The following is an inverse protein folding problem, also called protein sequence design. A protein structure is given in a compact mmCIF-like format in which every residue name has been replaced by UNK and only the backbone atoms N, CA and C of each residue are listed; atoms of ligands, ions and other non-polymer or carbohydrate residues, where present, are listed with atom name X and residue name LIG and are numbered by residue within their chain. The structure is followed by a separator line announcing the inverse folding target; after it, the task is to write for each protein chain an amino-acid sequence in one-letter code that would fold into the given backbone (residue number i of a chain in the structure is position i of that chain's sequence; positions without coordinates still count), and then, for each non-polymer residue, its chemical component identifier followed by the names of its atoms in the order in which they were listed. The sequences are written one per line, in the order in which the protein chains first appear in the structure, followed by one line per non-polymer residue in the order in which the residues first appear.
data_IF_203350747612
#
_entry.id   IF_203350747612
#
_cell.length_a   1.000
_cell.length_b   1.000
_cell.length_c   1.000
_cell.angle_alpha   90.00
_cell.angle_beta   90.00
_cell.angle_gamma   90.00
#
_symmetry.space_group_name_H-M   'P 1'
#
loop_
_entity.id
_entity.type
_entity.pdbx_description
1 polymer ?
#
# COMPACT_ATOMS: atom_id res chain seq x y z
N UNK A 1 17.90 39.65 -23.05
CA UNK A 1 16.93 40.29 -22.12
C UNK A 1 15.78 39.49 -21.93
N UNK A 2 15.85 38.63 -20.87
CA UNK A 2 14.58 37.91 -20.74
C UNK A 2 13.73 38.41 -19.95
N UNK A 3 12.55 38.75 -20.48
CA UNK A 3 11.19 39.08 -20.18
C UNK A 3 10.20 38.39 -19.38
N UNK A 4 10.82 38.75 -17.95
CA UNK A 4 10.21 37.99 -16.44
C UNK A 4 8.77 39.01 -16.47
N UNK A 5 7.77 38.04 -17.19
CA UNK A 5 6.57 38.08 -16.91
C UNK A 5 6.08 37.61 -15.75
N UNK A 6 5.70 39.20 -14.90
CA UNK A 6 4.74 38.88 -13.54
C UNK A 6 3.45 38.36 -13.82
N UNK A 7 3.80 37.33 -12.69
CA UNK A 7 1.58 36.68 -13.42
C UNK A 7 1.05 37.53 -12.20
N UNK A 8 -0.35 37.82 -12.97
CA UNK A 8 -0.95 38.81 -11.87
C UNK A 8 -1.61 37.42 -10.98
N UNK A 9 -2.35 38.38 -10.16
CA UNK A 9 -2.35 37.59 -8.80
C UNK A 9 -3.64 36.37 -9.15
N UNK A 10 -4.86 36.84 -9.84
CA UNK A 10 -5.26 35.62 -10.65
C UNK A 10 -4.79 34.39 -10.83
N UNK A 11 -3.65 34.81 -11.63
CA UNK A 11 -2.84 33.20 -12.41
C UNK A 11 -2.61 32.45 -11.07
N UNK A 12 -1.42 33.00 -9.99
CA UNK A 12 -0.57 32.75 -9.07
C UNK A 12 -2.15 32.03 -8.28
N UNK A 13 -3.41 32.47 -7.80
CA UNK A 13 -4.44 31.89 -7.30
C UNK A 13 -5.27 30.70 -7.46
N UNK A 14 -5.32 30.35 -9.00
CA UNK A 14 -5.11 29.61 -9.80
C UNK A 14 -3.96 28.36 -9.90
N UNK A 15 -2.96 29.42 -9.91
CA UNK A 15 -1.97 28.01 -9.97
C UNK A 15 -1.66 27.50 -8.58
N UNK A 16 -2.12 27.99 -7.29
CA UNK A 16 -2.68 27.59 -5.99
C UNK A 16 -3.42 26.20 -5.65
N UNK A 17 -4.54 26.85 -6.26
CA UNK A 17 -5.91 25.89 -6.91
C UNK A 17 -5.68 24.78 -7.74
N UNK A 18 -4.61 24.85 -8.11
CA UNK A 18 -4.49 23.75 -9.32
C UNK A 18 -3.36 22.69 -8.55
N UNK A 19 -2.09 23.63 -7.81
CA UNK A 19 -1.51 22.94 -6.86
C UNK A 19 -1.97 22.23 -5.80
N UNK A 20 -2.85 22.76 -5.34
CA UNK A 20 -3.99 22.23 -4.24
C UNK A 20 -4.60 20.96 -4.70
N UNK A 21 -5.52 21.18 -6.07
CA UNK A 21 -6.63 20.08 -6.83
C UNK A 21 -6.05 18.99 -7.58
N UNK A 22 -4.47 19.14 -8.22
CA UNK A 22 -3.36 18.29 -8.91
C UNK A 22 -3.00 17.48 -8.29
N UNK A 23 -2.78 17.92 -6.91
CA UNK A 23 -1.50 16.70 -6.21
C UNK A 23 -1.82 16.64 -4.96
N UNK A 24 -3.25 16.11 -4.49
CA UNK A 24 -3.84 16.19 -3.21
C UNK A 24 -3.30 15.26 -2.07
N UNK A 25 -2.47 14.14 -2.01
CA UNK A 25 -2.75 13.47 -1.05
C UNK A 25 -1.62 13.44 -0.09
N UNK A 26 -0.84 13.44 0.55
CA UNK A 26 -0.33 13.25 1.61
C UNK A 26 -0.17 11.87 1.90
N UNK A 27 -1.27 11.46 2.16
CA UNK A 27 -1.73 9.71 2.93
C UNK A 27 -2.22 8.91 1.83
N UNK A 28 -1.72 7.99 1.10
CA UNK A 28 -2.88 7.05 0.15
C UNK A 28 -2.58 5.45 1.44
N UNK A 29 -3.59 5.06 2.00
CA UNK A 29 -4.18 4.53 2.72
C UNK A 29 -4.79 3.11 2.33
N UNK A 30 -4.43 2.27 1.50
CA UNK A 30 -4.61 1.17 0.53
C UNK A 30 -5.52 -0.19 2.07
N UNK A 31 -5.91 -0.56 1.80
CA UNK A 31 -6.70 -1.85 2.27
C UNK A 31 -7.32 -1.19 4.23
N UNK A 32 -7.72 -0.33 3.52
CA UNK A 32 -8.32 0.50 4.84
C UNK A 32 -9.31 0.45 5.83
N UNK A 33 -9.64 -0.59 5.31
CA UNK A 33 -11.06 -1.34 6.21
C UNK A 33 -11.96 -0.20 7.01
N UNK A 34 -11.60 0.03 8.40
CA UNK A 34 -12.43 1.33 8.69
C UNK A 34 -11.61 2.58 8.87
N UNK A 35 -10.28 2.86 8.10
CA UNK A 35 -10.02 3.89 7.90
C UNK A 35 -9.23 4.36 8.98
N UNK A 36 -8.97 3.87 9.82
CA UNK A 36 -8.65 4.51 11.27
C UNK A 36 -7.36 5.08 10.99
N UNK A 37 -6.32 5.16 10.22
CA UNK A 37 -5.29 5.51 10.15
C UNK A 37 -5.58 7.07 9.12
N UNK A 38 -5.90 6.56 7.99
CA UNK A 38 -6.18 8.43 7.09
C UNK A 38 -7.04 9.06 8.39
N UNK A 39 -8.16 8.69 9.13
CA UNK A 39 -9.00 9.63 10.04
C UNK A 39 -8.33 10.06 11.12
N UNK A 40 -6.83 9.36 11.52
CA UNK A 40 -6.37 10.06 12.68
C UNK A 40 -4.88 11.10 11.83
N UNK A 41 -4.25 10.43 10.40
CA UNK A 41 -4.23 11.74 10.07
C UNK A 41 -4.64 12.83 9.32
N UNK A 42 -5.87 13.31 9.31
CA UNK A 42 -6.77 14.35 9.35
C UNK A 42 -6.85 15.39 10.38
N UNK A 43 -6.32 14.95 11.47
CA UNK A 43 -6.09 15.87 12.89
C UNK A 43 -4.72 16.84 12.74
N UNK A 44 -3.82 15.50 11.68
CA UNK A 44 -2.11 16.08 11.80
C UNK A 44 -2.13 16.76 10.82
N UNK A 45 -4.03 17.56 10.01
CA UNK A 45 -3.99 18.11 8.52
C UNK A 45 -3.41 17.13 7.34
N UNK A 46 -3.15 16.10 7.36
CA UNK A 46 -2.40 15.42 6.00
C UNK A 46 -4.01 15.08 5.38
N UNK A 47 -3.91 15.31 4.22
CA UNK A 47 -4.81 15.34 3.04
C UNK A 47 -4.49 13.32 2.90
N UNK A 48 -5.64 12.83 2.46
CA UNK A 48 -6.01 11.33 3.07
C UNK A 48 -6.64 11.03 1.84
N UNK A 49 -6.41 9.67 0.81
CA UNK A 49 -6.99 8.58 0.16
C UNK A 49 -7.06 7.51 0.83
N UNK A 50 -8.17 7.26 0.88
CA UNK A 50 -8.78 5.95 1.90
C UNK A 50 -9.16 4.73 0.88
N UNK A 51 -8.60 3.34 0.34
CA UNK A 51 -9.28 2.70 -0.67
C UNK A 51 -9.28 1.35 0.06
N UNK A 52 -10.49 0.58 0.13
CA UNK A 52 -11.02 -0.47 0.38
C UNK A 52 -12.02 -1.16 -0.20
N UNK A 53 -12.19 -2.39 -0.34
CA UNK A 53 -13.41 -2.91 -1.34
C UNK A 53 -14.62 -2.93 -0.82
N UNK A 54 -14.96 -2.50 0.79
CA UNK A 54 -16.09 -2.10 1.28
C UNK A 54 -16.76 -0.85 0.66
N UNK A 55 -15.78 0.14 0.32
CA UNK A 55 -16.09 1.25 -0.03
C UNK A 55 -16.99 1.32 -1.32
N UNK A 56 -16.79 0.62 -2.57
CA UNK A 56 -17.11 0.58 -3.45
C UNK A 56 -18.62 -0.23 -3.23
N UNK A 57 -18.78 -1.38 -1.92
CA UNK A 57 -20.16 -2.05 -2.47
C UNK A 57 -21.56 -1.60 -2.36
N UNK A 58 -21.47 0.25 -1.83
CA UNK A 58 -22.74 0.78 -2.19
C UNK A 58 -22.94 1.71 -3.38
N UNK A 59 -21.45 1.76 -4.52
CA UNK A 59 -21.67 2.78 -5.47
C UNK A 59 -21.93 1.90 -6.78
N UNK A 60 -21.53 0.36 -6.26
CA UNK A 60 -21.15 -0.41 -8.04
C UNK A 60 -23.13 -0.72 -8.55
N UNK A 61 -23.01 -0.04 -9.63
CA UNK A 61 -23.86 -0.03 -10.69
C UNK A 61 -24.05 -1.80 -10.60
N UNK A 62 -25.39 -2.32 -11.00
CA UNK A 62 -25.83 -4.22 -11.51
C UNK A 62 -24.87 -4.04 -12.78
N UNK A 63 -24.24 -5.33 -12.91
CA UNK A 63 -22.69 -5.57 -13.62
C UNK A 63 -21.67 -4.87 -13.86
N UNK A 64 -21.49 -3.85 -13.47
CA UNK A 64 -20.63 -2.95 -13.06
C UNK A 64 -19.67 -3.54 -12.20
N UNK A 65 -18.16 -3.74 -12.40
CA UNK A 65 -17.05 -3.94 -11.19
C UNK A 65 -16.63 -3.02 -10.04
N UNK A 66 -16.47 -3.39 -8.97
CA UNK A 66 -16.02 -2.79 -7.97
C UNK A 66 -15.07 -1.87 -8.29
N UNK A 67 -14.84 -0.51 -8.70
CA UNK A 67 -13.35 0.17 -8.98
C UNK A 67 -12.48 0.29 -7.40
N UNK A 68 -12.90 0.23 -6.46
CA UNK A 68 -12.48 -0.33 -5.43
C UNK A 68 -11.86 -1.53 -4.49
N UNK A 69 -12.05 -2.77 -5.30
CA UNK A 69 -11.65 -3.99 -5.50
C UNK A 69 -10.39 -3.99 -6.31
N UNK A 70 -9.51 -3.76 -4.90
CA UNK A 70 -7.87 -3.81 -6.08
C UNK A 70 -7.17 -5.61 -6.74
N UNK A 71 -8.98 -6.25 -6.93
CA UNK A 71 -8.41 -7.40 -7.30
C UNK A 71 -8.93 -7.28 -8.93
N UNK A 72 -9.56 -6.52 -9.25
CA UNK A 72 -9.87 -6.23 -10.32
C UNK A 72 -9.34 -4.51 -11.32
N UNK A 73 -9.20 -4.75 -12.61
CA UNK A 73 -8.66 -4.21 -13.38
C UNK A 73 -8.82 -2.80 -13.12
N UNK A 74 -9.90 -2.24 -12.64
CA UNK A 74 -10.63 -0.80 -12.46
C UNK A 74 -9.80 -0.27 -11.03
N UNK A 75 -9.99 -1.67 -9.61
CA UNK A 75 -9.10 -1.06 -8.87
C UNK A 75 -7.89 -0.97 -8.81
N UNK A 76 -7.29 -1.92 -9.25
CA UNK A 76 -5.66 -1.23 -9.86
C UNK A 76 -5.49 -0.01 -10.49
N UNK A 77 -6.22 0.48 -11.44
CA UNK A 77 -6.17 1.36 -12.12
C UNK A 77 -6.16 2.62 -11.10
N UNK A 78 -7.40 2.55 -10.32
CA UNK A 78 -7.47 3.88 -9.16
C UNK A 78 -6.40 3.81 -8.28
N UNK A 79 -5.79 2.67 -8.09
CA UNK A 79 -4.45 2.71 -6.92
C UNK A 79 -3.80 3.19 -7.64
N UNK A 80 -3.21 3.35 -8.83
CA UNK A 80 -2.18 3.54 -9.83
C UNK A 80 -2.33 5.03 -9.62
N UNK A 81 -3.80 5.47 -9.92
CA UNK A 81 -4.08 7.11 -10.45
C UNK A 81 -4.03 7.69 -8.75
N UNK A 82 -4.56 7.10 -7.78
CA UNK A 82 -4.50 8.16 -5.94
C UNK A 82 -2.45 8.15 -6.43
N UNK A 83 -1.70 6.89 -6.62
CA UNK A 83 -0.83 7.74 -6.30
C UNK A 83 0.24 8.23 -7.11
N UNK A 84 -0.60 8.52 -8.72
CA UNK A 84 0.16 9.41 -9.54
C UNK A 84 -0.31 10.52 -8.79
N UNK A 85 -1.22 10.81 -8.32
CA UNK A 85 -1.64 12.01 -7.83
C UNK A 85 -1.31 12.50 -6.56
N UNK A 86 -0.55 11.86 -6.09
CA UNK A 86 -0.06 12.24 -4.56
C UNK A 86 0.88 13.27 -4.50
N UNK A 87 1.34 13.90 -3.19
CA UNK A 87 2.05 15.05 -3.23
C UNK A 87 3.39 15.49 -3.58
N UNK A 88 3.76 15.80 -4.29
CA UNK A 88 5.04 15.40 -5.18
C UNK A 88 6.17 16.24 -4.11
N UNK A 89 6.06 17.16 -2.57
CA UNK A 89 6.51 17.18 -1.84
C UNK A 89 7.14 15.98 -0.73
N UNK A 90 6.42 14.75 -1.25
CA UNK A 90 6.40 13.72 -0.50
C UNK A 90 5.25 12.88 0.04
N UNK A 91 4.93 11.71 0.00
CA UNK A 91 3.88 10.94 0.66
C UNK A 91 3.93 9.93 1.27
N UNK A 92 3.11 9.57 2.18
CA UNK A 92 3.09 8.22 2.65
C UNK A 92 1.78 7.30 1.94
N UNK A 93 2.34 5.95 1.28
CA UNK A 93 1.79 4.56 0.74
C UNK A 93 1.55 3.84 1.89
N UNK A 94 0.49 3.66 2.83
CA UNK A 94 0.08 2.46 3.74
C UNK A 94 -0.64 1.21 2.72
N UNK A 95 0.05 0.32 3.29
CA UNK A 95 -0.80 -1.16 2.57
C UNK A 95 -1.07 -2.33 3.85
N UNK A 96 -2.08 -1.86 4.18
CA UNK A 96 -2.35 -3.29 5.05
C UNK A 96 -2.94 -4.27 4.49
N UNK A 97 -1.94 -5.18 3.97
CA UNK A 97 -2.28 -6.14 2.86
C UNK A 97 -3.28 -7.01 3.36
N UNK A 98 -4.23 -7.93 2.94
CA UNK A 98 -5.11 -8.55 3.67
C UNK A 98 -3.73 -9.99 4.00
N UNK A 99 -4.12 -10.22 5.10
CA UNK A 99 -3.08 -11.21 5.39
C UNK A 99 -3.66 -12.34 5.31
N UNK A 100 -5.39 -13.07 5.28
CA UNK A 100 -5.95 -14.00 5.17
C UNK A 100 -5.26 -15.35 4.93
N UNK A 101 -4.71 -15.62 3.41
CA UNK A 101 -4.10 -16.50 3.06
C UNK A 101 -2.30 -16.46 3.43
N UNK A 102 -1.52 -15.53 4.07
CA UNK A 102 -0.74 -15.68 3.95
C UNK A 102 -0.50 -15.60 5.75
N UNK A 103 -1.18 -15.65 6.91
CA UNK A 103 -1.41 -15.57 8.47
C UNK A 103 -0.62 -17.01 8.67
N UNK A 104 -0.11 -17.19 9.71
CA UNK A 104 0.28 -18.64 10.17
C UNK A 104 -0.62 -19.59 10.14
N UNK A 105 -1.69 -18.68 10.69
CA UNK A 105 -2.39 -19.54 10.98
C UNK A 105 -3.83 -20.31 10.05
N UNK A 106 -3.45 -20.06 8.41
CA UNK A 106 -4.27 -20.64 7.47
C UNK A 106 -3.01 -21.55 7.23
N UNK A 107 -1.83 -21.75 7.51
CA UNK A 107 -0.61 -22.55 6.92
C UNK A 107 -1.06 -23.83 6.56
N UNK A 108 -2.03 -24.46 7.18
CA UNK A 108 -2.90 -26.28 7.41
C UNK A 108 -3.94 -25.63 6.26
N UNK A 109 -4.29 -24.55 6.04
CA UNK A 109 -5.40 -24.69 4.65
C UNK A 109 -4.92 -24.29 3.73
N UNK A 110 -4.39 -23.27 3.50
CA UNK A 110 -3.11 -22.19 2.42
C UNK A 110 -2.30 -23.30 1.78
N UNK A 111 -1.73 -23.87 2.71
CA UNK A 111 -0.28 -24.87 2.24
C UNK A 111 0.94 -24.40 1.99
N UNK A 112 0.78 -22.69 2.39
CA UNK A 112 2.26 -21.81 2.15
C UNK A 112 3.37 -22.27 2.94
N UNK A 113 4.57 -22.56 2.35
CA UNK A 113 5.28 -22.91 2.89
C UNK A 113 6.89 -22.08 2.05
N UNK A 114 8.19 -22.43 2.56
CA UNK A 114 9.05 -21.61 1.83
C UNK A 114 9.37 -22.44 0.40
N UNK A 115 8.75 -24.17 0.59
CA UNK A 115 8.73 -24.17 -0.66
C UNK A 115 7.52 -24.26 -1.69
N UNK A 116 6.65 -23.92 -1.01
CA UNK A 116 5.32 -23.70 -1.96
C UNK A 116 5.11 -22.61 -1.49
N UNK A 117 5.66 -21.55 -2.11
CA UNK A 117 5.43 -19.88 -1.53
C UNK A 117 4.05 -19.36 -2.20
N UNK A 118 3.18 -20.29 -3.20
CA UNK A 118 2.11 -19.89 -3.59
C UNK A 118 0.90 -20.44 -2.90
N UNK A 119 1.65 -21.39 -2.51
CA UNK A 119 0.52 -22.36 -1.65
C UNK A 119 -0.49 -22.93 -2.51
N UNK A 120 -1.53 -23.66 -2.49
CA UNK A 120 -3.18 -24.72 -2.53
C UNK A 120 -3.76 -23.09 -3.70
N UNK A 121 -3.06 -22.98 -4.97
CA UNK A 121 -3.85 -22.37 -5.97
C UNK A 121 -5.49 -22.62 -6.09
N UNK A 122 -5.97 -24.01 -5.53
CA UNK A 122 -7.04 -24.26 -5.79
C UNK A 122 -7.68 -23.63 -4.69
N UNK A 123 -7.81 -23.09 -3.81
CA UNK A 123 -8.58 -22.30 -3.26
C UNK A 123 -8.59 -21.21 -3.64
N UNK A 124 -9.87 -20.22 -3.31
CA UNK A 124 -10.36 -18.41 -3.64
C UNK A 124 -9.81 -18.02 -3.46
N UNK A 125 -9.16 -17.89 -1.86
CA UNK A 125 -9.03 -16.90 -1.19
C UNK A 125 -7.05 -16.86 -1.40
N UNK A 126 -6.63 -18.13 -1.78
CA UNK A 126 -5.08 -17.93 -1.95
C UNK A 126 -4.70 -17.49 -3.26
N UNK A 127 -5.56 -17.55 -4.37
CA UNK A 127 -5.71 -16.88 -5.52
C UNK A 127 -5.67 -15.05 -5.50
N UNK A 128 -6.78 -15.09 -4.53
CA UNK A 128 -6.70 -13.48 -4.78
C UNK A 128 -6.06 -12.90 -3.47
N UNK A 129 -5.32 -13.74 -2.49
CA UNK A 129 -3.78 -13.11 -1.87
C UNK A 129 -2.41 -13.24 -2.87
N UNK A 130 -2.35 -14.19 -3.50
CA UNK A 130 -1.42 -13.83 -4.71
C UNK A 130 -1.70 -12.69 -5.55
N UNK A 131 -2.73 -12.34 -5.89
CA UNK A 131 -3.17 -11.51 -6.94
C UNK A 131 -2.92 -10.06 -5.93
N UNK A 132 -3.48 -9.70 -4.74
CA UNK A 132 -3.28 -8.48 -3.98
C UNK A 132 -1.67 -8.47 -3.86
N UNK A 133 -1.19 -9.77 -3.37
CA UNK A 133 0.24 -8.75 -3.01
C UNK A 133 1.33 -8.65 -3.77
N UNK A 134 0.83 -9.73 -5.28
CA UNK A 134 1.64 -8.91 -6.41
C UNK A 134 1.02 -7.33 -7.02
N UNK A 135 0.22 -7.08 -7.13
CA UNK A 135 -0.70 -5.65 -7.09
C UNK A 135 0.48 -4.54 -6.29
N UNK A 136 0.82 -5.17 -4.51
CA UNK A 136 0.92 -3.92 -3.63
C UNK A 136 2.30 -4.04 -4.16
N UNK A 137 3.19 -5.07 -4.50
CA UNK A 137 4.58 -4.95 -5.30
C UNK A 137 4.86 -4.23 -6.02
N UNK A 138 4.00 -4.23 -7.18
CA UNK A 138 3.80 -3.44 -8.09
C UNK A 138 3.53 -1.90 -7.71
N UNK A 139 2.51 -1.89 -6.92
CA UNK A 139 2.43 -0.25 -6.32
C UNK A 139 3.48 0.23 -5.33
N UNK A 140 3.97 -0.37 -4.38
CA UNK A 140 5.33 0.29 -4.10
C UNK A 140 6.64 0.34 -4.96
N UNK A 141 6.94 -0.73 -6.01
CA UNK A 141 7.54 0.10 -7.49
C UNK A 141 7.48 1.28 -7.32
N UNK A 142 6.44 1.82 -8.00
CA UNK A 142 5.54 2.99 -8.39
C UNK A 142 5.67 4.03 -7.23
N UNK A 143 5.40 3.57 -5.83
CA UNK A 143 5.96 4.58 -4.59
C UNK A 143 6.85 5.08 -4.80
N UNK A 144 7.83 4.03 -4.90
CA UNK A 144 9.68 4.40 -4.95
C UNK A 144 9.79 5.22 -5.63
N UNK A 145 9.80 4.85 -7.33
CA UNK A 145 9.90 5.84 -8.22
C UNK A 145 9.44 7.21 -8.44
N UNK A 146 8.02 7.44 -7.84
CA UNK A 146 7.74 8.40 -7.13
C UNK A 146 8.54 9.44 -6.38
N UNK A 147 9.03 8.91 -5.35
CA UNK A 147 10.12 9.36 -4.43
C UNK A 147 9.27 9.69 -2.94
N UNK A 148 7.82 8.59 -3.20
CA UNK A 148 7.84 8.44 -1.45
C UNK A 148 7.73 7.38 -1.18
N UNK A 149 7.76 7.20 0.22
CA UNK A 149 7.29 6.51 1.59
C UNK A 149 6.35 5.71 1.54
N UNK A 150 6.73 4.23 1.33
CA UNK A 150 5.72 3.10 1.64
C UNK A 150 5.51 2.52 3.22
N UNK A 151 5.20 1.56 3.67
CA UNK A 151 4.73 0.80 4.63
C UNK A 151 3.82 -0.16 4.47
N UNK A 152 4.30 -1.27 4.61
CA UNK A 152 3.38 -2.74 4.62
C UNK A 152 3.35 -2.76 5.96
N UNK A 153 1.27 -3.47 6.52
CA UNK A 153 1.31 -3.72 7.58
C UNK A 153 1.20 -4.60 8.04
N UNK A 154 1.99 -5.79 8.32
CA UNK A 154 1.50 -7.41 8.55
C UNK A 154 1.89 -7.79 9.85
N UNK A 155 1.23 -8.96 10.23
CA UNK A 155 1.44 -9.83 11.61
C UNK A 155 2.97 -9.98 11.29
N UNK A 156 3.32 -10.43 12.51
CA UNK A 156 4.99 -11.39 12.75
C UNK A 156 5.02 -12.34 11.86
N UNK A 157 3.84 -13.29 12.36
CA UNK A 157 3.59 -14.17 12.02
C UNK A 157 3.36 -14.79 10.08
N UNK A 158 3.42 -13.55 9.58
CA UNK A 158 2.90 -13.73 8.12
C UNK A 158 4.14 -14.38 6.84
N UNK A 159 3.52 -15.27 5.78
CA UNK A 159 4.27 -15.26 5.32
C UNK A 159 4.64 -14.94 4.02
N UNK A 160 4.12 -13.69 4.54
CA UNK A 160 4.51 -12.74 2.81
C UNK A 160 5.90 -12.96 2.64
N UNK A 161 6.45 -13.10 3.25
CA UNK A 161 8.15 -12.66 3.54
C UNK A 161 8.52 -13.46 2.28
N UNK A 162 8.33 -14.72 2.23
CA UNK A 162 8.33 -16.02 1.56
C UNK A 162 7.67 -15.90 0.11
N UNK A 163 6.70 -14.95 -0.37
CA UNK A 163 6.38 -14.86 -1.61
C UNK A 163 7.68 -14.30 -2.51
N UNK A 164 7.60 -15.08 -3.87
CA UNK A 164 8.70 -14.81 -4.30
C UNK A 164 8.90 -13.65 -5.20
N UNK A 165 7.55 -12.21 -5.78
CA UNK A 165 8.28 -11.13 -5.94
C UNK A 165 8.15 -10.30 -4.89
N UNK A 166 7.86 -10.77 -3.64
CA UNK A 166 8.30 -10.23 -2.41
C UNK A 166 9.84 -9.95 -2.42
N UNK A 167 10.06 -11.23 -2.24
CA UNK A 167 11.28 -11.23 -2.45
C UNK A 167 12.39 -10.82 -2.96
N UNK A 168 11.96 -10.89 -4.51
CA UNK A 168 12.64 -9.98 -5.43
C UNK A 168 12.86 -8.48 -5.38
N UNK A 169 11.46 -7.76 -5.23
CA UNK A 169 11.34 -6.67 -4.60
C UNK A 169 12.12 -6.19 -3.05
N UNK A 170 12.14 -6.76 -2.25
CA UNK A 170 12.90 -6.56 -1.49
C UNK A 170 14.89 -6.83 -1.28
N UNK A 171 14.79 -7.65 -2.68
CA UNK A 171 16.33 -7.42 -2.89
C UNK A 171 16.80 -6.69 -3.79
N UNK A 172 15.88 -5.45 -4.20
CA UNK A 172 15.57 -4.31 -4.81
C UNK A 172 15.73 -2.98 -4.81
N UNK A 173 14.88 -2.68 -3.31
CA UNK A 173 14.63 -1.67 -2.11
C UNK A 173 14.85 -1.94 -1.75
N UNK A 174 15.59 -0.96 -0.58
CA UNK A 174 16.05 -0.82 0.18
C UNK A 174 14.66 -0.40 1.29
N UNK A 175 14.62 -1.34 2.18
CA UNK A 175 12.94 -1.45 3.69
C UNK A 175 13.65 -1.01 4.86
N UNK A 176 13.01 -0.23 5.76
CA UNK A 176 13.01 -1.05 7.32
C UNK A 176 12.40 -1.51 7.59
N UNK A 177 12.49 -2.48 8.86
CA UNK A 177 11.71 -3.30 10.44
C UNK A 177 11.07 -2.23 10.46
N UNK A 178 9.74 -2.47 11.04
CA UNK A 178 9.55 -1.60 12.24
C UNK A 178 8.49 -2.46 12.88
N UNK A 179 8.69 -2.63 13.89
CA UNK A 179 7.82 -3.73 14.92
C UNK A 179 7.08 -3.21 16.26
N UNK A 180 5.76 -3.24 16.01
CA UNK A 180 5.06 -2.42 17.47
C UNK A 180 4.02 -3.37 17.81
N UNK A 181 3.88 -3.17 19.07
CA UNK A 181 3.16 -4.11 20.13
C UNK A 181 1.51 -3.56 20.12
N UNK A 182 0.82 -4.15 19.02
CA UNK A 182 -0.61 -4.04 18.45
C UNK A 182 -1.23 -4.98 19.65
N UNK A 183 -1.28 -4.27 21.25
CA UNK A 183 -1.97 -4.15 22.16
C UNK A 183 -3.49 -5.27 22.05
N UNK A 184 -4.35 -4.65 21.04
CA UNK A 184 -5.59 -5.07 20.77
C UNK A 184 -6.00 -6.06 20.36
N UNK A 185 -5.07 -6.93 19.82
CA UNK A 185 -5.13 -7.83 18.88
C UNK A 185 -4.63 -9.53 19.73
N UNK A 186 -4.35 -9.14 20.57
CA UNK A 186 -3.77 -10.56 22.05
C UNK A 186 -2.68 -10.86 21.66
N UNK A 187 -2.24 -10.16 21.12
CA UNK A 187 -0.56 -10.60 21.20
C UNK A 187 0.50 -9.87 22.55
N UNK A 188 0.96 -11.07 23.29
CA UNK A 188 2.04 -10.87 24.35
C UNK A 188 3.10 -10.49 24.03
N UNK A 189 3.82 -10.62 22.37
CA UNK A 189 4.94 -10.23 22.49
C UNK A 189 4.72 -8.99 20.78
N UNK A 190 6.03 -8.54 20.88
CA UNK A 190 6.04 -7.53 19.78
C UNK A 190 5.72 -8.18 18.26
N UNK A 191 4.75 -7.44 17.47
CA UNK A 191 4.96 -7.85 15.96
C UNK A 191 6.30 -7.42 15.40
N UNK A 192 7.33 -8.02 15.37
CA UNK A 192 8.56 -7.95 14.41
C UNK A 192 7.56 -7.78 12.81
N UNK A 193 8.35 -6.43 11.89
CA UNK A 193 8.05 -6.98 10.54
C UNK A 193 9.01 -6.20 9.56
N UNK A 194 9.49 -7.09 8.84
CA UNK A 194 11.19 -6.97 8.54
C UNK A 194 12.54 -5.74 8.20
N UNK A 195 13.79 -5.62 9.06
CA UNK A 195 15.05 -5.27 9.17
C UNK A 195 15.97 -5.82 9.86
N UNK A 196 17.13 -6.06 10.25
CA UNK A 196 18.45 -6.12 9.23
C UNK A 196 19.44 -6.65 8.62
N UNK A 197 19.99 -6.57 7.62
CA UNK A 197 21.94 -6.95 8.24
C UNK A 197 22.18 -5.66 7.37
N UNK A 198 22.91 -5.23 7.90
CA UNK A 198 24.10 -4.53 7.86
C UNK A 198 25.35 -5.04 6.77
N UNK A 199 25.74 -4.48 6.00
CA UNK A 199 27.20 -4.82 5.26
C UNK A 199 27.99 -6.41 5.86
N UNK A 200 27.61 -7.63 4.96
CA UNK A 200 28.60 -8.20 5.53
C UNK A 200 29.70 -8.22 3.94
N UNK A 201 30.68 -7.43 4.46
CA UNK A 201 31.68 -8.19 2.87
C UNK A 201 32.33 -9.03 3.14
N UNK A 202 32.03 -9.65 1.75
CA UNK A 202 32.81 -11.38 1.47
C UNK A 202 33.63 -11.22 0.25
N UNK A 203 34.78 -10.98 1.22
CA UNK A 203 36.00 -11.81 0.58
C UNK A 203 35.70 -13.43 0.17
#
# INVERSE_FOLDING_TARGET
MAHWAVKTDEELDMLCLRMMLLRAFGLCEFFAGHGHVGRSAKFAYYSTAQLDINYGKMTVRKGKQNSFDMTTAAGLALCIWVLLNANPSGFLALFAVVCTSFSAINVGTSKRTPATPWGNCALPHVQVGNCLLSRVVLLQYLVTCLGGTWATEQPSSSRLPWYPRWEEFMLRVRAWRVGWWARHYGALSPQLALTKTSKFSVV
#
